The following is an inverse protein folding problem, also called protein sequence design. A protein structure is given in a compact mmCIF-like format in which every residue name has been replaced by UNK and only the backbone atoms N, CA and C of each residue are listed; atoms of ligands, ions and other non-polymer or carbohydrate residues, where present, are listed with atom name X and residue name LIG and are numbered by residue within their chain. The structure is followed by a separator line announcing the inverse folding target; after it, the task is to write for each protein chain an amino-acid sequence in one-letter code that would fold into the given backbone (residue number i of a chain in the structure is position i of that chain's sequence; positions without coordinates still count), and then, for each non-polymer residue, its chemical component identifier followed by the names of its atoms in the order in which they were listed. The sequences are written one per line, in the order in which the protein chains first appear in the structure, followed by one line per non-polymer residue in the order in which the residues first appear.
data_IF_403937742394
#
_entry.id   IF_403937742394
#
_cell.length_a   1.000
_cell.length_b   1.000
_cell.length_c   1.000
_cell.angle_alpha   90.00
_cell.angle_beta   90.00
_cell.angle_gamma   90.00
#
_symmetry.space_group_name_H-M   'P 1'
#
loop_
_entity.id
_entity.type
_entity.pdbx_description
1 polymer ?
#
# COMPACT_ATOMS: atom_id res chain seq x y z
N UNK A 1 -13.39 27.02 -5.55
CA UNK A 1 -12.51 27.62 -3.91
C UNK A 1 -12.49 26.33 -2.95
N UNK A 2 -13.46 25.89 -2.45
CA UNK A 2 -13.03 24.74 -1.35
C UNK A 2 -12.18 23.63 -1.90
N UNK A 3 -12.42 23.02 -3.30
CA UNK A 3 -11.77 22.08 -3.80
C UNK A 3 -10.34 22.10 -3.88
N UNK A 4 -9.82 23.54 -4.23
CA UNK A 4 -8.64 24.64 -4.32
C UNK A 4 -7.91 24.64 -3.25
N UNK A 5 -8.59 24.90 -1.76
CA UNK A 5 -8.08 25.05 -0.93
C UNK A 5 -7.23 23.39 -0.12
N UNK A 6 -8.31 22.57 -0.39
CA UNK A 6 -8.01 21.09 0.04
C UNK A 6 -6.71 20.71 -0.68
N UNK A 7 -7.01 20.79 -2.06
CA UNK A 7 -5.71 20.24 -2.34
C UNK A 7 -4.52 21.35 -2.48
N UNK A 8 -4.32 22.52 -2.54
CA UNK A 8 -3.33 22.96 -2.05
C UNK A 8 -2.80 22.38 0.04
N UNK A 9 -3.85 22.45 0.63
CA UNK A 9 -3.62 21.57 1.75
C UNK A 9 -2.71 20.29 1.84
N UNK A 10 -3.53 19.54 1.16
CA UNK A 10 -2.86 18.04 0.99
C UNK A 10 -1.75 18.01 0.30
N UNK A 11 -1.50 19.05 -0.79
CA UNK A 11 -0.29 18.94 -1.10
C UNK A 11 1.22 19.79 -0.38
N UNK A 12 0.78 20.99 0.44
CA UNK A 12 2.02 21.37 1.54
C UNK A 12 1.93 19.85 2.61
N UNK A 13 1.05 19.39 2.97
CA UNK A 13 1.46 18.30 4.18
C UNK A 13 1.83 17.06 3.73
N UNK A 14 1.46 16.65 2.41
CA UNK A 14 2.39 15.66 1.28
C UNK A 14 3.83 16.41 1.19
N UNK A 15 4.54 17.38 0.87
CA UNK A 15 4.97 17.84 0.97
C UNK A 15 6.26 17.96 2.29
N UNK A 16 5.64 18.44 3.22
CA UNK A 16 6.39 18.45 4.54
C UNK A 16 6.46 17.02 4.79
N UNK A 17 5.61 15.67 5.40
CA UNK A 17 5.85 14.57 5.35
C UNK A 17 7.07 13.82 4.45
N UNK A 18 7.33 14.18 3.07
CA UNK A 18 8.61 13.85 2.07
C UNK A 18 9.25 14.64 2.93
N UNK A 19 9.61 16.08 2.83
CA UNK A 19 10.90 15.87 3.41
C UNK A 19 11.22 15.74 5.00
N UNK A 20 10.74 15.89 5.86
CA UNK A 20 10.88 14.84 6.97
C UNK A 20 11.50 13.47 6.63
N UNK A 21 10.58 12.87 5.97
CA UNK A 21 11.13 10.97 5.63
C UNK A 21 12.51 11.53 4.98
N UNK A 22 12.51 12.14 3.78
CA UNK A 22 13.59 12.17 3.10
C UNK A 22 15.14 12.57 4.01
N UNK A 23 15.32 13.64 4.88
CA UNK A 23 15.66 14.01 6.35
C UNK A 23 16.06 12.88 6.88
N UNK A 24 14.85 12.01 7.17
CA UNK A 24 14.69 10.84 7.99
C UNK A 24 15.90 10.00 7.52
N UNK A 25 15.75 9.30 6.13
CA UNK A 25 16.57 8.58 5.72
C UNK A 25 17.64 8.21 5.44
N UNK A 26 17.70 9.83 4.57
CA UNK A 26 18.85 10.50 4.14
C UNK A 26 20.32 11.04 5.17
N UNK A 27 19.58 11.79 6.02
CA UNK A 27 20.82 12.34 7.19
C UNK A 27 21.23 11.40 8.55
N UNK A 28 19.83 10.27 8.73
CA UNK A 28 20.40 9.63 9.81
C UNK A 28 21.34 8.84 9.74
N UNK A 29 21.67 8.30 8.94
CA UNK A 29 23.02 6.95 8.72
C UNK A 29 24.42 7.63 8.90
N UNK A 30 24.24 9.18 8.49
CA UNK A 30 25.63 9.76 9.17
C UNK A 30 25.90 10.11 10.46
N UNK A 31 24.71 10.14 10.92
CA UNK A 31 24.95 10.72 12.78
C UNK A 31 25.14 9.57 13.70
N UNK A 32 25.44 10.14 14.61
CA UNK A 32 26.53 9.35 15.97
C UNK A 32 25.60 8.82 16.70
N UNK A 33 25.42 7.87 17.18
CA UNK A 33 24.17 7.60 17.93
C UNK A 33 23.83 8.25 19.00
N UNK A 34 24.91 8.59 19.48
CA UNK A 34 24.61 9.59 20.90
C UNK A 34 24.19 11.24 20.78
N UNK A 35 24.08 11.71 19.44
CA UNK A 35 23.80 12.84 18.75
C UNK A 35 22.27 13.19 19.65
N UNK A 36 21.89 14.56 19.68
CA UNK A 36 20.37 14.86 20.26
C UNK A 36 19.30 14.98 19.15
N UNK A 37 20.08 14.94 17.97
CA UNK A 37 19.83 14.63 16.61
C UNK A 37 18.53 13.28 16.26
N UNK A 38 18.73 12.30 17.26
CA UNK A 38 18.11 11.34 17.48
C UNK A 38 16.52 10.85 17.75
N UNK A 39 17.07 12.09 18.69
CA UNK A 39 15.50 12.27 19.08
C UNK A 39 14.15 13.20 18.57
N UNK A 40 14.41 13.94 17.26
CA UNK A 40 14.36 14.53 16.08
C UNK A 40 13.19 13.33 15.41
N UNK A 41 13.93 12.30 15.28
CA UNK A 41 13.92 10.92 14.25
C UNK A 41 13.12 9.54 15.29
N UNK A 42 12.22 9.04 14.33
CA UNK A 42 12.01 7.49 14.82
C UNK A 42 13.52 6.60 14.87
N UNK A 43 13.52 5.20 15.34
CA UNK A 43 14.83 4.38 15.01
C UNK A 43 14.66 4.18 13.77
N UNK A 44 16.11 4.26 12.90
CA UNK A 44 16.68 4.04 11.24
C UNK A 44 15.67 2.88 10.66
N UNK A 45 15.41 1.73 12.12
CA UNK A 45 14.83 0.35 11.59
C UNK A 45 13.94 0.89 11.39
N UNK A 46 12.93 1.60 11.20
CA UNK A 46 11.43 2.20 11.06
C UNK A 46 11.57 2.43 9.46
N UNK A 47 12.47 3.16 9.46
CA UNK A 47 12.51 3.99 8.05
C UNK A 47 12.30 2.94 6.52
N UNK A 48 13.26 2.00 7.11
CA UNK A 48 13.01 0.18 6.13
C UNK A 48 11.81 -0.43 6.17
N UNK A 49 11.39 -0.48 7.27
CA UNK A 49 10.24 -1.39 7.99
C UNK A 49 8.70 -0.80 7.41
N UNK A 50 8.79 0.57 7.28
CA UNK A 50 7.47 1.15 6.71
C UNK A 50 7.15 0.91 5.12
N UNK A 51 8.00 1.15 4.20
CA UNK A 51 8.32 0.63 2.94
C UNK A 51 7.71 -0.87 2.99
N UNK A 52 8.37 -1.51 3.46
CA UNK A 52 8.01 -3.07 3.18
C UNK A 52 6.53 -3.27 3.50
N UNK A 53 6.05 -3.01 4.51
CA UNK A 53 4.96 -3.39 5.47
C UNK A 53 3.45 -2.94 4.42
N UNK A 54 4.13 -1.81 4.26
CA UNK A 54 3.11 -0.78 2.83
C UNK A 54 3.39 -1.75 1.34
N UNK A 55 4.27 -2.66 1.05
CA UNK A 55 4.42 -3.02 -0.05
C UNK A 55 3.98 -4.48 -0.21
N UNK A 56 4.08 -5.60 1.18
CA UNK A 56 3.01 -6.19 1.82
C UNK A 56 2.31 -6.28 1.98
N UNK A 57 1.29 -5.41 2.49
CA UNK A 57 -0.31 -4.72 2.72
C UNK A 57 -0.57 -4.84 1.43
N UNK A 58 0.08 -3.76 1.07
CA UNK A 58 -0.80 -3.62 -0.79
C UNK A 58 -0.73 -4.43 -1.82
N UNK A 59 0.64 -5.84 -1.62
CA UNK A 59 0.56 -7.26 -2.57
C UNK A 59 -0.64 -7.62 -2.07
N UNK A 60 -0.45 -8.10 -0.58
CA UNK A 60 -1.92 -9.06 -0.28
C UNK A 60 -3.27 -8.55 -0.49
N UNK A 61 -3.46 -7.49 -0.38
CA UNK A 61 -4.54 -6.90 -0.38
C UNK A 61 -5.11 -7.11 -2.27
N UNK A 62 -4.04 -6.50 -3.07
CA UNK A 62 -4.40 -6.78 -4.50
C UNK A 62 -4.31 -8.37 -4.91
N UNK A 63 -3.19 -9.15 -4.29
CA UNK A 63 -3.90 -11.04 -4.70
C UNK A 63 -4.56 -11.97 -4.33
N UNK A 64 -4.82 -11.40 -2.84
CA UNK A 64 -6.53 -11.53 -2.44
C UNK A 64 -7.82 -11.32 -3.12
N UNK A 65 -7.59 -9.80 -3.77
CA UNK A 65 -8.58 -9.75 -4.84
C UNK A 65 -8.94 -10.68 -5.74
N UNK A 66 -7.56 -10.60 -6.65
CA UNK A 66 -7.04 -11.04 -7.76
C UNK A 66 -7.44 -13.04 -7.46
N UNK A 67 -7.40 -13.28 -6.17
CA UNK A 67 -7.64 -14.79 -5.95
C UNK A 67 -9.19 -14.90 -5.95
N UNK A 68 -10.14 -13.93 -5.62
CA UNK A 68 -11.47 -13.97 -5.27
C UNK A 68 -12.52 -14.09 -6.43
N UNK A 69 -11.51 -12.79 -7.46
CA UNK A 69 -12.22 -12.81 -8.99
C UNK A 69 -12.09 -14.20 -9.38
N UNK A 70 -11.01 -14.59 -9.61
CA UNK A 70 -10.16 -15.99 -10.11
C UNK A 70 -11.59 -17.04 -9.64
N UNK A 71 -11.45 -17.38 -8.52
CA UNK A 71 -12.42 -18.08 -7.89
C UNK A 71 -14.39 -18.05 -8.65
N UNK A 72 -14.43 -16.77 -8.22
CA UNK A 72 -15.72 -16.67 -8.54
C UNK A 72 -16.20 -16.93 -9.90
N UNK A 73 -15.01 -16.38 -11.06
CA UNK A 73 -15.37 -16.43 -12.49
C UNK A 73 -15.49 -17.96 -12.96
N UNK A 74 -14.63 -18.72 -12.59
CA UNK A 74 -14.49 -20.12 -12.52
C UNK A 74 -15.52 -21.00 -12.11
N UNK A 75 -16.23 -20.38 -11.15
CA UNK A 75 -17.49 -21.20 -9.91
C UNK A 75 -18.52 -20.50 -11.12
N UNK A 76 -18.58 -19.73 -12.06
CA UNK A 76 -19.53 -18.97 -12.54
C UNK A 76 -19.26 -19.78 -14.15
N UNK A 77 -18.13 -20.18 -14.54
CA UNK A 77 -18.16 -21.27 -16.19
C UNK A 77 -18.24 -22.65 -15.22
N UNK A 78 -18.13 -23.08 -14.73
CA UNK A 78 -18.48 -24.35 -14.00
C UNK A 78 -20.32 -25.11 -13.86
N UNK A 79 -20.14 -23.01 -13.43
CA UNK A 79 -22.27 -23.61 -13.17
C UNK A 79 -22.67 -23.74 -14.71
N UNK A 80 -22.26 -22.86 -15.40
CA UNK A 80 -23.18 -22.86 -16.78
C UNK A 80 -22.66 -23.57 -17.71
N UNK A 81 -21.45 -24.75 -17.40
CA UNK A 81 -21.29 -25.91 -18.37
C UNK A 81 -22.29 -27.15 -17.49
N UNK A 82 -22.42 -27.34 -16.39
CA UNK A 82 -23.19 -28.09 -15.77
C UNK A 82 -24.45 -28.02 -16.23
N UNK A 83 -24.99 -26.54 -16.25
CA UNK A 83 -26.59 -26.14 -16.73
C UNK A 83 -26.63 -26.58 -18.62
N UNK A 84 -25.51 -25.93 -19.37
CA UNK A 84 -25.79 -26.74 -20.75
C UNK A 84 -25.63 -28.25 -20.92
N UNK A 85 -25.04 -28.70 -19.98
CA UNK A 85 -24.62 -30.28 -20.28
C UNK A 85 -26.13 -31.17 -19.99
N UNK A 86 -26.58 -30.76 -18.79
CA UNK A 86 -27.98 -30.81 -18.27
C UNK A 86 -29.06 -30.86 -19.46
N UNK A 87 -29.25 -29.54 -20.25
CA UNK A 87 -29.99 -29.24 -20.98
C UNK A 87 -30.09 -30.31 -22.14
N UNK A 88 -28.78 -30.93 -22.36
CA UNK A 88 -28.32 -31.54 -24.04
C UNK A 88 -29.20 -33.51 -23.24
N UNK A 89 -29.22 -33.41 -21.97
CA UNK A 89 -29.96 -34.83 -21.91
C UNK A 89 -31.31 -34.99 -22.01
N UNK A 90 -31.90 -33.67 -21.79
CA UNK A 90 -32.97 -34.12 -21.90
C UNK A 90 -34.08 -33.81 -23.41
#
# INVERSE_FOLDING_TARGET
MLGQVVGSAMLLAATAIFLYYTAWTLLMPFVDPDHPLHDLFPPRVWAIRIPVILTLLGSAVVGTFIGIVMINSNKKKAAKAKAAAAKKKT
#
